data_IF_081698739324
#
_entry.id   IF_081698739324
#
_cell.length_a   1.000
_cell.length_b   1.000
_cell.length_c   1.000
_cell.angle_alpha   90.00
_cell.angle_beta   90.00
_cell.angle_gamma   90.00
#
_symmetry.space_group_name_H-M   'P 1'
#
loop_
_entity.id
_entity.type
_entity.pdbx_description
1 polymer ?
#
# COMPACT_ATOMS: atom_id res chain seq x y z
N UNK A 1 8.23 -27.39 -20.91
CA UNK A 1 7.18 -28.06 -19.93
C UNK A 1 8.01 -28.42 -18.68
N UNK A 2 8.17 -27.85 -17.27
CA UNK A 2 8.75 -28.26 -16.27
C UNK A 2 7.65 -27.58 -15.28
N UNK A 3 6.64 -29.06 -14.70
CA UNK A 3 5.59 -28.16 -13.69
C UNK A 3 6.56 -28.20 -12.21
N UNK A 4 6.26 -27.47 -11.73
CA UNK A 4 7.04 -27.09 -10.26
C UNK A 4 5.73 -25.80 -9.95
N UNK A 5 4.31 -25.51 -9.79
CA UNK A 5 3.49 -24.62 -9.22
C UNK A 5 3.89 -24.28 -7.93
N UNK A 6 4.59 -24.88 -6.90
CA UNK A 6 4.44 -24.12 -5.73
C UNK A 6 5.84 -24.45 -5.09
N UNK A 7 6.51 -22.54 -5.59
CA UNK A 7 7.43 -22.31 -4.27
C UNK A 7 6.98 -20.97 -3.97
N UNK A 8 6.23 -21.14 -3.04
CA UNK A 8 5.57 -20.52 -2.43
C UNK A 8 4.21 -20.85 -1.04
N UNK A 9 3.70 -20.24 0.02
CA UNK A 9 2.25 -20.55 0.56
C UNK A 9 1.11 -19.89 -0.30
N UNK A 10 -0.16 -20.14 0.20
CA UNK A 10 -0.90 -19.53 -0.97
C UNK A 10 -1.25 -18.12 -0.02
N UNK A 11 -1.78 -17.26 -1.04
CA UNK A 11 -1.69 -16.01 -0.65
C UNK A 11 -2.77 -15.60 0.92
N UNK A 12 -4.22 -16.82 1.01
CA UNK A 12 -4.60 -16.80 2.59
C UNK A 12 -4.01 -17.50 3.20
N UNK A 13 -2.53 -17.59 3.62
CA UNK A 13 -1.99 -18.23 4.11
C UNK A 13 -0.85 -16.85 4.84
N UNK A 14 -0.74 -15.59 4.29
CA UNK A 14 -0.30 -14.42 4.40
C UNK A 14 -1.13 -13.71 4.70
N UNK A 15 -0.42 -12.62 5.56
CA UNK A 15 -1.41 -11.36 6.22
C UNK A 15 -0.26 -10.03 6.22
N UNK A 16 -0.86 -9.05 6.16
CA UNK A 16 -0.44 -7.59 6.62
C UNK A 16 -0.68 -7.07 7.83
N UNK A 17 0.13 -7.12 8.65
CA UNK A 17 -0.12 -6.56 10.12
C UNK A 17 0.33 -4.99 10.34
N UNK A 18 -0.15 -4.23 10.27
CA UNK A 18 -0.21 -2.76 10.68
C UNK A 18 0.58 -2.22 12.44
N UNK A 19 1.80 -1.37 12.20
CA UNK A 19 1.95 -1.08 13.31
C UNK A 19 1.08 -0.30 14.36
N UNK A 20 -0.02 0.24 14.43
CA UNK A 20 -0.67 1.34 14.67
C UNK A 20 -2.18 1.02 13.99
N UNK A 21 -3.23 1.38 15.29
CA UNK A 21 -4.59 1.05 14.56
C UNK A 21 -5.05 2.12 13.40
N UNK A 22 -5.72 1.82 11.99
CA UNK A 22 -5.85 2.31 10.81
C UNK A 22 -7.00 3.08 10.56
N UNK A 23 -7.47 3.84 10.50
CA UNK A 23 -8.96 4.54 10.21
C UNK A 23 -9.40 3.57 9.20
N UNK A 24 -10.97 3.34 9.50
CA UNK A 24 -11.27 1.96 8.80
C UNK A 24 -11.63 2.66 6.87
N UNK A 25 -11.08 3.80 6.51
CA UNK A 25 -11.74 4.31 5.18
C UNK A 25 -10.23 4.35 4.18
N UNK A 26 -10.75 3.83 3.02
CA UNK A 26 -9.85 4.15 2.17
C UNK A 26 -9.92 4.88 0.92
N UNK A 27 -9.25 5.59 0.70
CA UNK A 27 -9.46 6.17 -1.16
C UNK A 27 -9.82 5.63 -1.83
N UNK A 28 -10.97 6.14 -2.88
CA UNK A 28 -10.93 5.04 -4.07
C UNK A 28 -10.83 5.43 -4.98
N UNK A 29 -10.53 4.56 -6.03
CA UNK A 29 -9.69 4.51 -7.46
C UNK A 29 -10.99 4.37 -8.40
N UNK A 30 -10.88 5.35 -9.48
CA UNK A 30 -11.89 5.30 -10.23
C UNK A 30 -11.31 4.44 -11.36
N UNK A 31 -12.36 4.39 -12.50
CA UNK A 31 -11.91 3.45 -13.73
C UNK A 31 -10.83 3.57 -14.49
N UNK A 32 -10.36 5.23 -14.65
CA UNK A 32 -9.35 5.91 -15.32
C UNK A 32 -8.02 6.10 -14.26
N UNK A 33 -7.78 5.09 -13.23
CA UNK A 33 -6.76 5.44 -12.07
C UNK A 33 -6.70 6.27 -11.53
N UNK A 34 -7.36 7.48 -11.66
CA UNK A 34 -7.35 8.63 -10.45
C UNK A 34 -8.12 8.27 -9.20
N UNK A 35 -7.67 9.05 -8.08
CA UNK A 35 -8.57 9.56 -6.79
C UNK A 35 -10.15 9.75 -7.26
N UNK A 36 -11.00 9.18 -6.53
CA UNK A 36 -12.22 9.10 -6.86
C UNK A 36 -12.77 10.19 -5.72
N UNK A 37 -13.24 11.02 -5.63
CA UNK A 37 -14.48 11.76 -4.58
C UNK A 37 -14.70 10.89 -3.28
N UNK A 38 -14.89 11.12 -2.03
CA UNK A 38 -15.35 10.09 -1.26
C UNK A 38 -14.15 8.92 -0.62
N UNK A 39 -14.74 8.36 0.71
CA UNK A 39 -14.05 6.97 0.84
C UNK A 39 -14.67 5.80 0.79
N UNK A 40 -13.91 4.01 1.04
CA UNK A 40 -14.99 3.26 0.91
C UNK A 40 -14.59 2.60 2.49
N UNK A 41 -15.32 2.24 3.06
CA UNK A 41 -15.27 1.87 4.48
C UNK A 41 -14.62 0.48 4.59
N UNK A 42 -13.56 0.44 5.35
CA UNK A 42 -12.28 -1.26 4.85
C UNK A 42 -12.06 -0.95 6.29
N UNK A 43 -12.81 -1.68 7.42
CA UNK A 43 -12.44 -2.28 8.39
C UNK A 43 -11.23 -2.87 8.46
N UNK A 44 -10.01 -3.21 9.24
CA UNK A 44 -9.35 -4.32 9.76
C UNK A 44 -9.91 -5.14 10.68
N UNK A 45 -9.18 -6.17 10.75
CA UNK A 45 -9.28 -6.98 11.68
C UNK A 45 -8.50 -7.08 12.99
N UNK A 46 -8.73 -6.06 14.00
CA UNK A 46 -7.81 -5.55 14.78
C UNK A 46 -7.04 -4.21 13.87
N UNK A 47 -5.63 -4.73 13.44
CA UNK A 47 -4.49 -4.19 12.85
C UNK A 47 -4.22 -5.31 11.11
N UNK A 48 -5.01 -6.00 11.36
CA UNK A 48 -4.59 -7.09 10.87
C UNK A 48 -5.67 -6.74 9.22
N UNK A 49 -4.36 -6.79 7.84
CA UNK A 49 -5.01 -7.56 6.95
C UNK A 49 -5.12 -8.85 6.13
N UNK A 50 -5.98 -9.95 6.10
CA UNK A 50 -5.93 -11.03 5.51
C UNK A 50 -5.69 -10.74 4.10
N UNK A 51 -5.04 -11.40 3.51
CA UNK A 51 -4.90 -11.48 1.46
C UNK A 51 -5.63 -12.44 1.44
N UNK A 52 -6.59 -11.76 0.80
CA UNK A 52 -7.13 -13.00 -0.46
C UNK A 52 -6.73 -12.46 -1.92
N UNK A 53 -7.12 -13.14 -2.78
CA UNK A 53 -7.33 -13.04 -4.27
C UNK A 53 -8.25 -11.74 -4.43
N UNK A 54 -9.32 -11.84 -4.89
CA UNK A 54 -10.61 -10.82 -4.82
C UNK A 54 -10.33 -9.74 -4.23
N UNK A 55 -9.40 -9.16 -3.17
CA UNK A 55 -9.48 -7.89 -2.24
C UNK A 55 -9.22 -6.83 -3.18
N UNK A 56 -8.50 -6.92 -4.17
CA UNK A 56 -7.91 -6.23 -5.36
C UNK A 56 -8.76 -5.95 -6.74
N UNK A 57 -10.25 -6.28 -6.70
CA UNK A 57 -10.51 -6.50 -7.30
C UNK A 57 -10.89 -4.77 -7.67
N UNK A 58 -10.96 -4.23 -6.96
CA UNK A 58 -11.38 -2.53 -7.33
C UNK A 58 -10.09 -1.90 -6.95
N UNK A 59 -8.96 -2.48 -7.69
CA UNK A 59 -7.73 -1.76 -7.48
C UNK A 59 -6.91 -1.32 -6.24
N UNK A 60 -6.01 -0.92 -6.18
CA UNK A 60 -5.09 -0.69 -4.79
C UNK A 60 -5.95 -0.55 -3.77
N UNK A 61 -5.50 -1.16 -2.34
CA UNK A 61 -6.24 -0.21 -1.30
C UNK A 61 -5.17 0.88 -0.77
N UNK A 62 -5.84 2.00 -0.41
CA UNK A 62 -4.93 3.07 -0.20
C UNK A 62 -5.39 3.88 1.43
N UNK A 63 -4.67 3.79 1.72
CA UNK A 63 -4.51 4.78 3.41
C UNK A 63 -4.13 5.76 2.95
N UNK A 64 -4.86 6.86 3.21
CA UNK A 64 -4.06 8.70 3.26
C UNK A 64 -5.10 9.55 3.92
N UNK A 65 -3.89 9.57 4.94
CA UNK A 65 -3.03 9.09 6.05
C UNK A 65 -3.41 7.70 6.14
N UNK A 66 -2.24 7.41 6.58
CA UNK A 66 -1.69 6.29 6.88
C UNK A 66 -1.08 6.33 8.34
N UNK A 67 -1.81 5.82 9.26
CA UNK A 67 -1.17 6.57 10.79
C UNK A 67 0.18 5.39 11.16
N UNK A 68 0.34 4.13 10.24
CA UNK A 68 1.32 3.05 10.84
C UNK A 68 2.48 3.72 9.80
N UNK A 69 4.09 3.43 10.14
CA UNK A 69 5.06 4.37 9.75
C UNK A 69 5.98 2.90 9.95
N UNK A 70 5.01 1.59 9.55
CA UNK A 70 5.65 0.13 9.02
C UNK A 70 4.41 -0.83 8.95
N UNK A 71 4.64 -2.40 8.73
CA UNK A 71 4.00 -2.60 8.37
C UNK A 71 4.74 -4.16 8.45
N UNK A 72 4.10 -5.33 8.91
CA UNK A 72 4.55 -6.85 8.77
C UNK A 72 4.13 -7.40 7.87
N UNK A 73 4.55 -8.04 6.92
CA UNK A 73 4.32 -9.06 5.90
C UNK A 73 4.43 -10.56 5.89
N UNK A 74 3.66 -11.67 5.98
CA UNK A 74 4.09 -12.94 5.88
C UNK A 74 3.46 -13.59 6.59
N UNK A 75 3.27 -15.10 6.22
CA UNK A 75 2.73 -16.25 7.16
C UNK A 75 2.96 -16.09 8.69
N UNK A 76 1.66 -16.58 9.50
CA UNK A 76 1.83 -16.55 11.08
C UNK A 76 3.14 -18.03 11.61
N UNK A 77 3.38 -18.60 10.80
CA UNK A 77 4.42 -19.83 11.26
C UNK A 77 5.80 -19.57 10.29
N UNK A 78 6.31 -18.77 9.95
CA UNK A 78 7.36 -18.13 8.39
C UNK A 78 8.23 -16.77 8.53
N UNK A 79 8.65 -17.24 8.14
CA UNK A 79 9.50 -15.69 8.14
C UNK A 79 8.99 -14.48 7.57
N UNK A 80 8.87 -13.56 8.33
CA UNK A 80 8.21 -12.37 8.53
C UNK A 80 8.88 -10.86 7.11
N UNK A 81 8.84 -10.34 6.62
CA UNK A 81 9.24 -9.23 6.43
C UNK A 81 8.65 -7.79 6.99
N UNK A 82 9.14 -6.82 7.66
CA UNK A 82 9.10 -5.34 8.33
C UNK A 82 9.49 -4.72 7.48
N UNK A 83 8.43 -4.14 6.38
CA UNK A 83 8.84 -2.70 5.69
C UNK A 83 8.84 -1.81 6.66
N UNK A 84 9.45 -0.55 6.87
CA UNK A 84 9.39 0.43 7.84
C UNK A 84 9.66 1.72 7.04
N UNK A 85 8.63 2.52 7.05
CA UNK A 85 8.70 3.77 6.04
C UNK A 85 8.31 5.13 6.67
N UNK A 86 8.93 5.62 7.74
CA UNK A 86 8.64 6.77 8.84
C UNK A 86 8.62 8.06 7.88
N UNK A 87 9.16 8.55 6.48
CA UNK A 87 8.67 9.36 6.08
C UNK A 87 7.71 9.88 4.96
N UNK A 88 6.52 8.39 4.21
CA UNK A 88 5.67 8.74 3.96
C UNK A 88 3.98 8.92 4.70
N UNK A 89 3.03 9.60 3.88
CA UNK A 89 1.81 10.18 4.50
C UNK A 89 0.89 9.29 3.99
N UNK A 90 0.97 8.41 3.23
CA UNK A 90 0.06 7.46 2.66
C UNK A 90 0.63 5.95 2.23
N UNK A 91 0.09 4.73 2.20
CA UNK A 91 0.36 3.84 1.95
C UNK A 91 -0.97 3.12 0.60
N UNK A 92 0.22 2.65 -0.38
CA UNK A 92 -0.90 2.08 -1.32
C UNK A 92 -0.93 -0.16 -1.25
N UNK A 93 -1.42 -0.90 -0.81
CA UNK A 93 -1.16 -2.05 -1.06
C UNK A 93 -1.96 -2.48 -2.04
N UNK A 94 -1.65 -3.50 -3.52
CA UNK A 94 -1.77 -4.02 -4.15
C UNK A 94 -1.39 -5.23 -4.69
N UNK A 95 -2.56 -5.93 -6.03
CA UNK A 95 -1.60 -6.94 -6.40
C UNK A 95 -2.07 -6.98 -7.70
N UNK A 96 -1.47 -7.51 -8.75
CA UNK A 96 -2.00 -7.50 -10.30
C UNK A 96 -2.82 -8.72 -10.12
N UNK A 97 -3.98 -9.17 -10.39
CA UNK A 97 -4.77 -10.32 -10.57
C UNK A 97 -3.72 -11.54 -11.28
N UNK A 98 -3.82 -12.87 -10.96
CA UNK A 98 -3.47 -13.78 -10.89
C UNK A 98 -1.65 -13.71 -10.35
N UNK A 99 -0.99 -12.39 -9.96
CA UNK A 99 0.20 -12.40 -9.83
C UNK A 99 0.46 -13.05 -8.35
N UNK A 100 1.45 -13.64 -8.36
CA UNK A 100 1.99 -14.72 -6.93
C UNK A 100 3.09 -13.58 -6.54
N UNK A 101 2.33 -12.58 -6.12
CA UNK A 101 3.12 -11.49 -5.12
C UNK A 101 2.13 -10.72 -4.77
N UNK A 102 2.50 -9.61 -3.66
CA UNK A 102 2.02 -8.47 -3.21
C UNK A 102 2.98 -7.40 -3.12
N UNK A 103 2.08 -5.86 -3.50
CA UNK A 103 3.03 -4.97 -3.19
C UNK A 103 2.69 -4.18 -2.09
N UNK A 104 3.70 -3.41 -1.38
CA UNK A 104 3.79 -2.88 -0.39
C UNK A 104 4.31 -1.58 -0.45
N UNK A 105 3.65 -0.11 -1.02
CA UNK A 105 3.92 0.75 -1.67
C UNK A 105 3.36 2.06 -0.51
N UNK A 106 4.76 2.25 -0.01
CA UNK A 106 4.54 3.53 0.98
C UNK A 106 4.72 4.51 0.16
N UNK A 107 4.21 6.07 -0.10
CA UNK A 107 3.67 7.11 -1.16
C UNK A 107 4.12 8.35 -0.42
N UNK A 108 5.10 9.03 -0.71
CA UNK A 108 4.92 10.90 -0.72
C UNK A 108 4.54 11.36 -1.80
N UNK A 109 3.26 11.41 -2.43
CA UNK A 109 2.68 11.93 -3.79
C UNK A 109 1.05 10.66 -3.77
N UNK A 110 0.31 10.64 -4.76
CA UNK A 110 -0.66 10.32 -5.06
C UNK A 110 -1.17 10.12 -6.52
N UNK A 111 -2.40 9.72 -6.94
CA UNK A 111 -2.51 9.53 -8.39
C UNK A 111 -3.35 11.11 -8.23
N UNK A 112 -3.63 11.07 -9.66
CA UNK A 112 -4.19 12.83 -9.87
C UNK A 112 -5.71 12.24 -8.97
N UNK A 113 -6.10 13.82 -8.48
CA UNK A 113 -8.46 13.58 -8.09
C UNK A 113 -8.73 13.47 -9.48
N UNK A 114 -9.78 12.74 -9.50
CA UNK A 114 -10.81 12.24 -10.88
C UNK A 114 -11.01 13.90 -11.45
N UNK A 115 -10.69 14.23 -12.58
CA UNK A 115 -11.08 15.27 -13.38
C UNK A 115 -9.86 16.44 -13.06
N UNK A 116 -8.91 16.38 -12.46
CA UNK A 116 -7.91 17.13 -11.91
C UNK A 116 -7.23 17.87 -13.18
N UNK A 117 -7.53 18.88 -13.78
CA UNK A 117 -7.31 19.87 -14.44
C UNK A 117 -6.05 21.56 -14.07
N UNK A 118 -5.52 21.18 -13.22
CA UNK A 118 -4.96 22.07 -12.08
C UNK A 118 -3.06 22.27 -12.45
N UNK A 119 -2.42 23.00 -12.18
CA UNK A 119 -1.03 22.76 -12.28
C UNK A 119 -0.25 22.03 -11.49
N UNK A 120 0.65 20.89 -12.13
CA UNK A 120 1.48 20.05 -11.50
C UNK A 120 1.80 20.23 -10.22
N UNK A 121 2.32 21.43 -10.23
CA UNK A 121 3.11 22.37 -8.12
C UNK A 121 1.72 22.04 -7.42
N UNK A 122 0.27 22.48 -7.88
CA UNK A 122 -0.77 22.31 -6.52
C UNK A 122 -1.38 20.71 -6.42
N UNK A 123 -0.63 19.68 -7.20
CA UNK A 123 -1.61 18.70 -7.10
C UNK A 123 -1.30 17.37 -6.34
N UNK A 124 -1.79 17.43 -4.48
CA UNK A 124 -2.01 16.67 -4.16
C UNK A 124 -0.59 15.29 -4.29
N UNK A 125 -0.10 15.95 -2.56
CA UNK A 125 1.06 15.08 -2.63
C UNK A 125 2.18 15.81 -2.80
N UNK A 126 2.51 16.37 -4.15
CA UNK A 126 3.69 17.16 -4.57
C UNK A 126 4.46 18.35 -3.87
N UNK A 127 5.36 17.97 -3.67
CA UNK A 127 6.14 19.05 -2.70
C UNK A 127 7.52 19.79 -3.39
N UNK A 128 7.69 20.71 -3.24
CA UNK A 128 9.20 21.35 -4.11
C UNK A 128 9.94 21.08 -3.19
N UNK A 129 11.54 21.02 -4.03
CA UNK A 129 12.80 21.02 -3.74
C UNK A 129 13.61 22.21 -4.18
N UNK A 130 14.02 22.98 -3.47
CA UNK A 130 14.29 24.30 -3.58
C UNK A 130 15.87 23.75 -4.72
N UNK A 131 16.22 24.74 -5.10
CA UNK A 131 17.31 24.17 -5.81
C UNK A 131 18.41 24.26 -4.63
N UNK A 132 19.30 23.02 -4.91
CA UNK A 132 20.59 22.70 -4.33
C UNK A 132 19.92 22.02 -3.01
N UNK A 133 18.54 22.10 -2.51
CA UNK A 133 17.67 21.17 -1.62
C UNK A 133 17.80 20.22 -1.73
N UNK A 134 17.57 19.01 -0.63
CA UNK A 134 17.88 17.88 -0.79
C UNK A 134 16.71 17.19 0.17
N UNK A 135 15.71 16.14 -0.14
CA UNK A 135 15.04 15.54 0.70
C UNK A 135 15.42 14.05 0.22
N UNK A 136 15.35 13.54 1.51
CA UNK A 136 15.85 12.11 1.71
C UNK A 136 13.89 11.20 2.34
N UNK A 137 13.90 10.21 1.66
CA UNK A 137 12.76 9.67 2.23
C UNK A 137 12.94 7.99 2.03
N UNK A 138 12.67 7.59 3.44
CA UNK A 138 13.21 5.96 3.41
C UNK A 138 12.13 5.19 3.68
N UNK A 139 12.46 4.40 3.47
CA UNK A 139 11.86 2.69 3.22
C UNK A 139 13.11 1.30 3.62
N UNK A 140 12.89 1.32 4.99
CA UNK A 140 13.24 -0.19 5.11
C UNK A 140 12.69 -1.85 5.23
N UNK A 141 13.38 -2.55 4.20
CA UNK A 141 12.93 -3.63 4.40
C UNK A 141 13.74 -4.82 5.08
N UNK A 142 13.42 -5.45 6.35
CA UNK A 142 13.94 -6.46 7.23
C UNK A 142 13.24 -7.79 7.11
N UNK A 143 13.87 -9.02 7.34
CA UNK A 143 13.58 -10.22 7.54
C UNK A 143 13.85 -10.51 8.87
N UNK A 144 12.42 -10.09 9.59
CA UNK A 144 12.58 -10.80 11.13
C UNK A 144 12.17 -12.34 10.83
N UNK A 145 13.08 -12.97 11.88
CA UNK A 145 13.26 -14.37 11.80
C UNK A 145 11.82 -14.83 13.52
#
# INVERSE_FOLDING_TARGET
>A
ALRDRAVGRARADHRIVFAADEAPDLRVIAADGTIAEGTRHFPLDDRTLALADDLFAHDALVWDPVASSAVTYGASDGPQLRIAFPDTPSLGVWTKPGAAFVCVEPWHGIADPEGYTGEFRDKPGVFAVAPGGEKVIRMDVTLVA
#
